data_IF_860275118807
#
_entry.id   IF_860275118807
#
_cell.length_a   1.000
_cell.length_b   1.000
_cell.length_c   1.000
_cell.angle_alpha   90.00
_cell.angle_beta   90.00
_cell.angle_gamma   90.00
#
_symmetry.space_group_name_H-M   'P 1'
#
loop_
_entity.id
_entity.type
_entity.pdbx_description
1 polymer ?
#
# COMPACT_ATOMS: atom_id res chain seq x y z
N UNK A 1 12.89 24.51 39.35
CA UNK A 1 12.11 24.94 38.26
C UNK A 1 11.95 23.60 37.70
N UNK A 2 10.47 24.09 38.01
CA UNK A 2 9.33 22.68 37.42
C UNK A 2 9.19 23.04 35.98
N UNK A 3 9.77 22.25 34.76
CA UNK A 3 9.19 22.15 33.50
C UNK A 3 7.81 21.51 33.81
N UNK A 4 6.92 21.98 33.95
CA UNK A 4 5.72 21.62 33.13
C UNK A 4 5.27 21.53 31.83
N UNK A 5 5.32 20.10 31.95
CA UNK A 5 5.05 19.43 30.21
C UNK A 5 3.67 19.44 30.21
N UNK A 6 3.18 20.16 29.14
CA UNK A 6 1.82 20.61 28.41
C UNK A 6 1.87 19.53 27.54
N UNK A 7 0.86 18.55 27.67
CA UNK A 7 0.26 17.30 26.88
C UNK A 7 -0.94 18.15 26.09
N UNK A 8 -0.93 18.48 24.98
CA UNK A 8 -2.10 18.93 24.12
C UNK A 8 -2.87 17.82 23.57
N UNK A 9 -3.67 17.64 23.94
CA UNK A 9 -4.40 16.53 23.60
C UNK A 9 -5.93 16.66 22.89
N UNK A 10 -5.27 17.05 21.53
CA UNK A 10 -6.47 17.07 20.10
C UNK A 10 -7.09 16.08 20.28
N UNK A 11 -8.39 16.57 20.64
CA UNK A 11 -9.74 15.73 20.63
C UNK A 11 -10.26 15.75 19.13
N UNK A 12 -10.43 15.60 18.32
CA UNK A 12 -11.44 15.06 17.00
C UNK A 12 -12.36 14.56 17.20
N UNK A 13 -13.41 14.79 16.53
CA UNK A 13 -14.99 14.04 16.58
C UNK A 13 -14.49 12.44 16.36
N UNK A 14 -15.26 11.55 16.26
CA UNK A 14 -15.10 9.80 16.21
C UNK A 14 -14.71 9.65 14.97
N UNK A 15 -15.53 10.60 14.00
CA UNK A 15 -15.21 10.67 12.38
C UNK A 15 -14.15 11.23 11.93
N UNK A 16 -13.35 11.78 12.51
CA UNK A 16 -12.07 12.50 12.26
C UNK A 16 -10.60 11.16 12.40
N UNK A 17 -11.27 10.46 13.56
CA UNK A 17 -10.17 9.28 12.66
C UNK A 17 -9.65 9.26 11.54
N UNK A 18 -8.31 9.74 11.19
CA UNK A 18 -8.02 9.67 9.60
C UNK A 18 -8.33 8.54 9.10
N UNK A 19 -9.28 8.24 8.32
CA UNK A 19 -9.93 7.44 7.34
C UNK A 19 -8.52 7.98 6.23
N UNK A 20 -7.35 7.45 6.25
CA UNK A 20 -6.02 7.84 5.82
C UNK A 20 -6.33 7.04 4.36
N UNK A 21 -7.15 8.66 3.23
CA UNK A 21 -7.06 7.99 1.78
C UNK A 21 -5.65 7.60 1.35
N UNK A 22 -5.54 6.97 1.41
CA UNK A 22 -3.86 5.92 0.70
C UNK A 22 -4.27 6.05 -0.95
N UNK A 23 -3.61 6.72 -1.46
CA UNK A 23 -3.73 7.50 -3.19
C UNK A 23 -3.06 5.72 -3.30
N UNK A 24 -4.22 5.26 -5.04
CA UNK A 24 -4.00 3.75 -5.74
C UNK A 24 -2.69 3.44 -5.64
N UNK A 25 -1.81 4.45 -6.02
CA UNK A 25 -0.20 4.97 -6.52
C UNK A 25 0.30 3.73 -5.02
N UNK A 26 0.25 4.57 -3.52
CA UNK A 26 0.93 4.34 -2.52
C UNK A 26 0.65 3.08 -2.29
N UNK A 27 -0.66 2.45 -2.14
CA UNK A 27 -0.88 1.44 -2.20
C UNK A 27 -0.32 0.28 -3.14
N UNK A 28 -0.77 0.67 -4.43
CA UNK A 28 0.50 0.05 -5.63
C UNK A 28 2.09 -0.37 -4.98
N UNK A 29 2.23 0.68 -4.60
CA UNK A 29 3.85 0.93 -4.16
C UNK A 29 3.59 -0.23 -3.10
N UNK A 30 3.38 -0.18 -1.92
CA UNK A 30 3.09 -1.19 -0.64
C UNK A 30 3.26 -2.19 -1.26
N UNK A 31 2.26 -2.63 -1.82
CA UNK A 31 2.58 -4.19 -2.74
C UNK A 31 3.65 -4.36 -3.54
N UNK A 32 4.25 -3.64 -4.15
CA UNK A 32 5.44 -4.20 -4.92
C UNK A 32 6.63 -3.83 -3.84
N UNK A 33 6.79 -3.57 -2.99
CA UNK A 33 7.63 -3.71 -1.50
C UNK A 33 7.54 -4.82 -1.31
N UNK A 34 6.67 -5.22 -0.75
CA UNK A 34 6.16 -6.50 0.23
C UNK A 34 6.48 -7.89 -0.75
N UNK A 35 6.02 -7.80 -1.68
CA UNK A 35 6.06 -9.29 -2.72
C UNK A 35 7.03 -8.89 -3.91
N UNK A 36 8.12 -7.78 -4.35
CA UNK A 36 8.98 -7.79 -5.44
C UNK A 36 10.28 -7.67 -4.93
N UNK A 37 10.70 -6.94 -3.74
CA UNK A 37 11.64 -6.68 -2.97
C UNK A 37 11.41 -7.32 -1.59
N UNK A 38 10.51 -8.09 -1.01
CA UNK A 38 10.54 -8.83 -0.33
C UNK A 38 10.36 -8.05 1.45
N UNK A 39 10.52 -6.83 0.87
CA UNK A 39 10.47 -6.04 2.52
C UNK A 39 9.32 -6.80 3.68
N UNK A 40 9.57 -6.56 4.79
CA UNK A 40 8.95 -6.99 5.84
C UNK A 40 7.94 -5.92 5.69
N UNK A 41 6.79 -6.37 6.52
CA UNK A 41 5.69 -5.13 6.50
C UNK A 41 5.65 -3.92 7.46
N UNK A 42 6.58 -3.78 8.30
CA UNK A 42 6.89 -2.62 8.94
C UNK A 42 7.52 -1.57 8.05
N UNK A 43 8.37 -2.08 7.44
CA UNK A 43 9.13 -1.46 6.66
C UNK A 43 8.43 -0.82 5.51
N UNK A 44 7.66 -1.95 5.10
CA UNK A 44 6.50 -1.30 3.85
C UNK A 44 5.69 -0.16 4.36
N UNK A 45 5.30 -0.19 5.62
CA UNK A 45 4.69 0.85 5.85
C UNK A 45 5.26 2.03 6.54
N UNK A 46 6.31 2.01 6.47
CA UNK A 46 7.11 3.29 7.37
C UNK A 46 7.33 4.25 5.47
N UNK A 47 7.89 3.29 4.78
CA UNK A 47 8.06 3.41 3.28
C UNK A 47 6.72 4.42 2.68
N UNK A 48 5.53 3.95 2.94
CA UNK A 48 4.45 4.54 2.06
C UNK A 48 3.44 5.55 3.39
N UNK A 49 3.71 5.49 4.53
CA UNK A 49 3.51 6.48 5.80
C UNK A 49 4.49 7.57 6.10
N UNK A 50 5.57 7.41 5.81
CA UNK A 50 6.87 8.25 6.19
C UNK A 50 7.04 7.99 7.92
N UNK A 51 6.11 7.58 8.49
CA UNK A 51 5.93 7.14 9.76
C UNK A 51 6.89 5.63 10.32
N UNK A 52 7.50 6.14 11.74
CA UNK A 52 8.26 4.70 12.50
C UNK A 52 7.35 3.75 12.35
N UNK A 53 7.60 2.38 11.90
CA UNK A 53 7.06 1.16 12.18
C UNK A 53 7.14 0.69 14.12
N UNK A 54 7.57 1.32 15.11
CA UNK A 54 7.63 1.10 16.04
C UNK A 54 6.55 1.65 16.77
N UNK A 55 6.05 2.48 15.61
CA UNK A 55 4.06 2.88 16.36
C UNK A 55 2.83 1.48 15.57
N UNK A 56 3.41 0.51 15.04
CA UNK A 56 2.53 -0.59 14.73
C UNK A 56 2.36 -1.66 16.07
N UNK A 57 1.50 -1.79 16.94
CA UNK A 57 1.22 -3.10 17.63
C UNK A 57 1.58 -4.24 17.36
N UNK A 58 2.01 -4.75 15.87
CA UNK A 58 2.30 -5.49 15.66
C UNK A 58 2.94 -5.19 14.14
N UNK A 59 4.34 -4.81 13.81
CA UNK A 59 4.52 -4.40 12.75
C UNK A 59 4.69 -5.73 11.77
N UNK A 60 4.50 -6.95 12.57
CA UNK A 60 4.89 -8.17 11.23
C UNK A 60 3.33 -8.16 10.99
N UNK A 61 2.38 -7.58 11.16
CA UNK A 61 0.97 -8.25 10.55
C UNK A 61 0.05 -6.51 10.65
N UNK A 62 0.78 -5.79 9.81
CA UNK A 62 -0.10 -4.89 9.15
C UNK A 62 -1.26 -5.38 8.34
N UNK A 63 -2.37 -5.01 8.99
CA UNK A 63 -3.33 -5.52 8.59
C UNK A 63 -4.18 -4.97 7.25
N UNK A 64 -3.95 -3.79 6.72
CA UNK A 64 -3.95 -2.73 5.66
C UNK A 64 -3.96 -3.57 4.69
N UNK A 65 -2.53 -4.11 4.80
CA UNK A 65 -1.88 -4.56 3.32
C UNK A 65 -2.06 -5.55 3.08
N UNK A 66 -2.39 -6.87 3.65
CA UNK A 66 -3.46 -7.93 3.37
C UNK A 66 -4.78 -7.32 3.04
N UNK A 67 -5.34 -6.28 3.80
CA UNK A 67 -6.93 -5.83 3.47
C UNK A 67 -6.88 -5.56 1.85
N UNK A 68 -5.64 -4.41 1.41
CA UNK A 68 -5.30 -4.17 -0.02
C UNK A 68 -4.84 -4.98 -1.06
N UNK A 69 -4.32 -5.84 -0.91
CA UNK A 69 -3.90 -7.20 -1.35
C UNK A 69 -5.27 -8.12 -1.71
N UNK A 70 -6.21 -8.08 -0.53
CA UNK A 70 -7.54 -8.71 -0.85
C UNK A 70 -8.05 -7.93 -1.79
N UNK A 71 -8.42 -6.88 -1.44
CA UNK A 71 -9.28 -6.24 -2.38
C UNK A 71 -8.86 -5.64 -3.94
N UNK A 72 -7.20 -5.93 -4.20
CA UNK A 72 -6.66 -5.96 -5.37
C UNK A 72 -7.33 -7.28 -6.47
N UNK A 73 -6.86 -8.29 -5.67
CA UNK A 73 -7.44 -9.56 -6.35
C UNK A 73 -9.04 -9.53 -6.32
N UNK A 74 -9.78 -8.93 -5.48
CA UNK A 74 -11.57 -8.93 -5.74
C UNK A 74 -11.54 -7.98 -7.30
N UNK A 75 -10.48 -7.49 -7.30
CA UNK A 75 -10.69 -5.93 -8.69
C UNK A 75 -11.47 -4.66 -8.06
N UNK A 76 -11.34 -4.48 -6.40
CA UNK A 76 -11.67 -3.53 -6.37
C UNK A 76 -11.18 -2.35 -6.30
N UNK A 77 -10.16 -2.29 -6.02
CA UNK A 77 -9.02 -1.37 -5.83
C UNK A 77 -8.30 -0.79 -7.51
N UNK A 78 -8.43 -1.61 -7.82
CA UNK A 78 -7.84 -1.87 -9.61
C UNK A 78 -8.29 -2.87 -10.42
N UNK A 79 -8.96 -1.42 -11.18
CA UNK A 79 -10.19 -2.10 -12.42
C UNK A 79 -9.67 -2.94 -13.26
N UNK A 80 -8.12 -2.62 -13.79
CA UNK A 80 -7.64 -2.86 -14.64
C UNK A 80 -6.51 -4.79 -14.44
N UNK A 81 -6.87 -4.97 -12.99
CA UNK A 81 -6.12 -5.67 -12.47
C UNK A 81 -7.42 -7.16 -12.55
N UNK A 82 -6.70 -8.23 -12.92
CA UNK A 82 -8.52 -9.26 -13.35
C UNK A 82 -8.17 -10.19 -12.12
N UNK A 83 -9.27 -10.30 -11.73
CA UNK A 83 -9.94 -11.29 -10.51
C UNK A 83 -8.88 -12.29 -10.43
N UNK A 84 -8.52 -12.53 -9.51
CA UNK A 84 -7.42 -13.42 -9.07
C UNK A 84 -8.23 -14.27 -7.90
N UNK A 85 -9.03 -15.34 -7.98
CA UNK A 85 -8.95 -16.12 -6.93
C UNK A 85 -8.11 -16.67 -6.18
N UNK A 86 -7.83 -15.93 -4.92
CA UNK A 86 -6.93 -16.19 -4.18
C UNK A 86 -7.44 -16.22 -2.82
N UNK A 87 -7.71 -17.55 -2.02
CA UNK A 87 -7.98 -18.44 -0.64
C UNK A 87 -7.07 -17.98 0.60
N UNK A 88 -5.59 -17.95 -0.32
CA UNK A 88 -4.32 -17.01 0.90
C UNK A 88 -4.13 -16.35 -0.04
N UNK A 89 -3.43 -15.23 0.72
CA UNK A 89 -2.20 -14.04 0.33
C UNK A 89 -1.25 -14.79 0.29
N UNK A 90 -0.57 -14.52 -0.83
CA UNK A 90 1.04 -15.39 -0.76
C UNK A 90 1.23 -14.20 -1.36
N UNK A 91 2.48 -14.07 -1.36
CA UNK A 91 3.19 -13.00 -2.05
C UNK A 91 3.54 -12.85 -3.41
N UNK A 92 3.35 -14.29 -4.48
CA UNK A 92 3.46 -14.64 -5.51
C UNK A 92 1.90 -14.01 -5.76
N UNK A 93 1.26 -14.30 -5.71
CA UNK A 93 -0.25 -13.89 -5.85
C UNK A 93 -0.48 -11.83 -5.89
N UNK A 94 0.20 -11.50 -4.75
CA UNK A 94 0.08 -9.97 -4.90
C UNK A 94 1.59 -10.17 -5.90
N UNK A 95 2.45 -10.89 -6.26
CA UNK A 95 3.06 -10.16 -7.84
C UNK A 95 2.42 -10.07 -9.07
N UNK A 96 1.84 -10.78 -9.02
CA UNK A 96 0.80 -10.77 -10.25
C UNK A 96 0.16 -9.77 -10.43
N UNK A 97 -0.52 -9.27 -8.97
CA UNK A 97 -1.36 -7.96 -9.41
C UNK A 97 -0.72 -6.96 -9.39
N UNK A 98 0.70 -6.78 -9.16
CA UNK A 98 2.00 -5.79 -9.74
C UNK A 98 2.51 -5.66 -10.94
N UNK A 99 2.03 -7.03 -11.61
CA UNK A 99 2.62 -7.53 -13.04
C UNK A 99 1.76 -7.23 -14.00
N UNK A 100 0.36 -7.24 -13.51
CA UNK A 100 -1.00 -6.84 -13.97
C UNK A 100 -0.20 -5.25 -13.95
N UNK A 101 -0.31 -4.75 -13.20
CA UNK A 101 -0.73 -2.96 -13.20
C UNK A 101 0.67 -2.58 -14.06
N UNK A 102 2.21 -2.89 -13.62
CA UNK A 102 3.16 -2.85 -14.64
C UNK A 102 2.77 -2.92 -16.32
N UNK A 103 1.76 -3.79 -16.66
CA UNK A 103 1.35 -4.06 -18.04
C UNK A 103 0.73 -3.39 -18.51
N UNK A 104 -0.42 -2.45 -17.57
CA UNK A 104 -1.50 -1.51 -17.68
C UNK A 104 -0.63 0.00 -17.78
N UNK A 105 0.74 -0.05 -17.27
CA UNK A 105 0.94 1.29 -17.96
C UNK A 105 1.35 1.72 -19.53
N UNK A 106 1.11 3.30 -19.45
CA UNK A 106 1.45 3.82 -20.60
C UNK A 106 2.45 3.64 -21.60
N UNK A 107 2.31 3.55 -22.84
CA UNK A 107 3.90 2.77 -23.92
C UNK A 107 4.99 3.83 -23.50
N UNK A 108 4.50 5.17 -23.28
CA UNK A 108 5.22 6.45 -22.65
C UNK A 108 6.35 5.80 -21.91
N UNK A 109 5.90 4.86 -20.77
CA UNK A 109 6.82 4.89 -19.64
C UNK A 109 7.45 3.42 -20.14
N UNK A 110 7.39 2.43 -20.87
CA UNK A 110 7.61 1.15 -21.31
C UNK A 110 9.05 1.08 -21.08
N UNK A 111 10.08 1.92 -21.77
CA UNK A 111 11.41 2.02 -21.07
C UNK A 111 12.00 2.65 -19.97
N UNK A 112 11.62 2.77 -19.09
CA UNK A 112 11.55 3.32 -17.40
C UNK A 112 11.42 1.98 -16.83
N UNK A 113 12.09 2.48 -15.64
CA UNK A 113 11.88 1.43 -14.47
C UNK A 113 10.76 0.78 -13.99
N UNK A 114 11.11 -0.26 -13.54
CA UNK A 114 9.73 -0.97 -12.95
C UNK A 114 8.81 -0.35 -12.63
N UNK A 115 9.46 0.81 -11.25
CA UNK A 115 8.72 1.48 -9.98
C UNK A 115 7.85 2.53 -10.85
N UNK A 116 8.37 2.89 -11.98
CA UNK A 116 7.84 4.02 -12.47
C UNK A 116 6.68 3.61 -13.71
N UNK A 117 6.86 2.55 -14.17
CA UNK A 117 5.68 1.48 -14.70
C UNK A 117 4.55 1.32 -13.99
N UNK A 118 4.84 0.71 -12.64
CA UNK A 118 3.62 0.50 -11.58
C UNK A 118 3.06 1.47 -11.18
N UNK A 119 3.73 2.27 -11.00
CA UNK A 119 2.67 3.63 -10.36
C UNK A 119 1.99 4.42 -11.48
N UNK A 120 2.88 4.42 -13.03
CA UNK A 120 1.66 5.15 -14.24
C UNK A 120 0.79 3.81 -14.50
N UNK A 121 0.84 2.13 -14.41
CA UNK A 121 -0.10 2.00 -14.41
C UNK A 121 -1.52 1.93 -13.36
N UNK A 122 -0.48 1.57 -12.02
CA UNK A 122 -1.56 2.11 -10.92
C UNK A 122 -2.42 2.89 -11.20
N UNK A 123 -2.14 4.26 -11.70
CA UNK A 123 -2.90 5.77 -12.04
C UNK A 123 -3.64 4.84 -12.91
N UNK A 124 -3.70 4.66 -13.71
CA UNK A 124 -4.37 4.31 -14.96
C UNK A 124 -5.60 3.07 -15.16
N UNK A 125 -5.51 2.32 -14.24
CA UNK A 125 -6.26 1.35 -13.92
C UNK A 125 -7.49 1.59 -12.85
N UNK A 126 -8.01 2.39 -13.76
CA UNK A 126 -9.61 3.04 -13.07
C UNK A 126 -10.39 2.43 -13.43
#
# INVERSE_FOLDING_TARGET
VQAGCGSVILVGPADWAPRRRYLRTAIALALYLWSSLGQPQGDVYAAVTGLDSARLDRPERWRTLGQWARASCAGVLFRAVPRIAATVLRRTTVRAIVDALIGTAPPSTRGGPERVRLLAGAAHAM
#
